data_IF_428640899265
#
_entry.id   IF_428640899265
#
_cell.length_a   1.000
_cell.length_b   1.000
_cell.length_c   1.000
_cell.angle_alpha   90.00
_cell.angle_beta   90.00
_cell.angle_gamma   90.00
#
_symmetry.space_group_name_H-M   'P 1'
#
loop_
_entity.id
_entity.type
_entity.pdbx_description
1 polymer ?
#
# COMPACT_ATOMS: atom_id res chain seq x y z
N UNK A 1 -41.13 -20.57 -23.52
CA UNK A 1 -40.80 -19.22 -23.11
C UNK A 1 -39.37 -19.16 -22.13
N UNK A 2 -39.27 -20.71 -21.76
CA UNK A 2 -37.47 -20.46 -20.27
C UNK A 2 -36.18 -20.10 -20.98
N UNK A 3 -36.28 -20.29 -22.36
CA UNK A 3 -34.80 -20.13 -23.23
C UNK A 3 -34.27 -19.35 -23.28
N UNK A 4 -35.50 -18.58 -23.40
CA UNK A 4 -34.78 -16.85 -23.66
C UNK A 4 -34.11 -15.79 -22.61
N UNK A 5 -34.70 -16.45 -20.97
CA UNK A 5 -34.44 -15.94 -20.23
C UNK A 5 -32.87 -16.33 -19.11
N UNK A 6 -32.46 -17.73 -19.72
CA UNK A 6 -30.96 -18.38 -19.24
C UNK A 6 -30.25 -17.39 -20.26
N UNK A 7 -30.35 -17.37 -21.39
CA UNK A 7 -29.35 -16.30 -22.37
C UNK A 7 -28.94 -14.89 -21.77
N UNK A 8 -30.27 -14.27 -21.05
CA UNK A 8 -30.30 -13.21 -20.85
C UNK A 8 -29.19 -12.47 -19.63
N UNK A 9 -29.60 -14.23 -18.95
CA UNK A 9 -29.26 -13.77 -16.90
C UNK A 9 -27.50 -14.01 -17.59
N UNK A 10 -26.87 -14.88 -18.40
CA UNK A 10 -25.31 -15.32 -18.84
C UNK A 10 -25.08 -13.93 -19.22
N UNK A 11 -25.44 -13.87 -20.44
CA UNK A 11 -25.21 -12.11 -20.96
C UNK A 11 -24.52 -10.92 -19.81
N UNK A 12 -25.94 -10.86 -18.89
CA UNK A 12 -25.87 -9.72 -17.45
C UNK A 12 -24.76 -10.44 -16.83
N UNK A 13 -24.43 -11.85 -16.27
CA UNK A 13 -23.08 -12.03 -15.70
C UNK A 13 -21.85 -11.90 -16.49
N UNK A 14 -22.19 -11.78 -17.61
CA UNK A 14 -20.67 -11.71 -18.43
C UNK A 14 -20.73 -10.62 -18.42
N UNK A 15 -21.55 -9.61 -18.83
CA UNK A 15 -21.42 -8.18 -18.34
C UNK A 15 -20.56 -7.43 -17.58
N UNK A 16 -21.47 -8.30 -16.28
CA UNK A 16 -21.03 -7.56 -15.28
C UNK A 16 -19.46 -8.12 -14.40
N UNK A 17 -19.36 -9.45 -14.87
CA UNK A 17 -18.21 -9.84 -14.49
C UNK A 17 -16.92 -8.87 -15.53
N UNK A 18 -17.08 -8.50 -16.35
CA UNK A 18 -16.57 -8.14 -18.12
C UNK A 18 -16.18 -6.53 -17.51
N UNK A 19 -17.25 -5.98 -16.61
CA UNK A 19 -17.16 -4.67 -16.03
C UNK A 19 -16.52 -4.77 -14.72
N UNK A 20 -16.60 -5.79 -13.69
CA UNK A 20 -15.92 -6.12 -13.03
C UNK A 20 -13.83 -5.81 -13.21
N UNK A 21 -14.14 -6.67 -14.09
CA UNK A 21 -12.54 -6.66 -14.90
C UNK A 21 -12.28 -5.70 -15.71
N UNK A 22 -13.27 -4.76 -16.24
CA UNK A 22 -12.80 -3.15 -16.65
C UNK A 22 -12.86 -2.05 -15.72
N UNK A 23 -13.28 -2.57 -14.17
CA UNK A 23 -13.35 -1.37 -13.45
C UNK A 23 -12.28 -1.78 -12.37
N UNK A 24 -11.39 -2.16 -12.62
CA UNK A 24 -9.92 -2.24 -11.56
C UNK A 24 -9.52 -1.15 -11.79
N UNK A 25 -9.64 -0.33 -11.71
CA UNK A 25 -9.06 1.46 -11.35
C UNK A 25 -8.50 1.14 -9.79
N UNK A 26 -7.42 1.39 -9.72
CA UNK A 26 -6.46 1.53 -8.48
C UNK A 26 -7.42 2.22 -7.48
N UNK A 27 -7.65 2.00 -6.47
CA UNK A 27 -8.49 3.07 -5.30
C UNK A 27 -7.54 3.97 -4.80
N UNK A 28 -7.90 5.14 -4.69
CA UNK A 28 -6.94 6.29 -4.46
C UNK A 28 -7.75 6.84 -2.93
N UNK A 29 -8.80 6.36 -2.47
CA UNK A 29 -9.06 6.54 -1.24
C UNK A 29 -8.91 5.18 0.27
N UNK A 30 -7.83 5.06 0.80
CA UNK A 30 -8.13 4.49 2.07
C UNK A 30 -8.16 4.51 3.33
N UNK A 31 -9.08 5.72 3.45
CA UNK A 31 -9.70 5.86 4.22
C UNK A 31 -11.01 5.22 5.09
N UNK A 32 -11.23 5.38 6.50
CA UNK A 32 -12.04 4.52 6.82
C UNK A 32 -12.69 5.60 7.45
N UNK A 33 -13.79 5.52 7.50
CA UNK A 33 -14.81 6.60 8.18
C UNK A 33 -15.04 6.00 9.77
N UNK A 34 -14.42 6.37 10.83
CA UNK A 34 -14.66 6.50 12.12
C UNK A 34 -15.58 7.43 12.77
N UNK A 35 -16.85 6.78 13.64
CA UNK A 35 -17.73 8.12 14.09
C UNK A 35 -16.70 8.57 15.03
N UNK A 36 -16.21 8.42 15.75
CA UNK A 36 -15.21 9.30 16.43
C UNK A 36 -14.58 10.17 16.64
N UNK A 37 -13.70 9.84 15.09
CA UNK A 37 -12.66 11.14 15.17
C UNK A 37 -12.80 11.66 13.08
N UNK A 38 -14.05 10.76 12.56
CA UNK A 38 -14.00 11.00 11.44
C UNK A 38 -13.01 10.12 9.87
N UNK A 39 -12.88 10.98 8.93
CA UNK A 39 -11.99 9.80 7.98
C UNK A 39 -10.56 9.44 8.41
N UNK A 40 -10.38 8.70 8.59
CA UNK A 40 -9.11 8.32 9.09
C UNK A 40 -8.18 7.26 8.14
N UNK A 41 -6.42 7.47 7.38
CA UNK A 41 -6.16 6.65 6.33
C UNK A 41 -5.75 7.26 5.36
N UNK A 42 -4.76 6.55 4.50
CA UNK A 42 -4.00 7.44 3.27
C UNK A 42 -5.23 7.77 2.37
N UNK A 43 -4.99 8.82 1.93
CA UNK A 43 -5.75 9.43 0.45
C UNK A 43 -4.67 9.80 -0.30
N UNK A 44 -4.64 9.26 -1.31
CA UNK A 44 -3.96 10.07 -2.91
C UNK A 44 -4.55 11.02 -3.65
N UNK A 45 -3.72 11.68 -4.11
CA UNK A 45 -4.56 13.31 -4.54
C UNK A 45 -4.76 12.70 -6.31
N UNK A 46 -3.92 11.78 -6.68
CA UNK A 46 -3.82 11.32 -7.90
C UNK A 46 -2.80 9.75 -7.96
N UNK A 47 -2.81 9.25 -9.53
CA UNK A 47 -1.95 8.27 -9.23
C UNK A 47 -0.68 8.16 -9.60
N UNK A 48 -0.12 9.46 -10.05
CA UNK A 48 1.45 9.53 -9.36
C UNK A 48 1.81 9.73 -8.11
N UNK A 49 1.04 10.04 -7.30
CA UNK A 49 1.06 9.88 -5.64
C UNK A 49 1.02 8.33 -5.36
N UNK A 50 0.05 8.02 -5.50
CA UNK A 50 -0.33 6.25 -5.15
C UNK A 50 1.19 5.72 -6.16
N UNK A 51 1.57 5.79 -6.98
CA UNK A 51 2.07 4.61 -7.84
C UNK A 51 3.89 4.98 -7.04
N UNK A 52 4.48 6.40 -6.76
CA UNK A 52 5.11 6.74 -6.13
C UNK A 52 5.51 6.11 -4.60
N UNK A 53 3.89 6.45 -3.77
CA UNK A 53 4.06 5.22 -3.02
C UNK A 53 4.95 4.24 -2.94
N UNK A 54 4.01 3.54 -3.46
CA UNK A 54 4.20 2.13 -4.05
C UNK A 54 5.52 1.69 -4.44
N UNK A 55 6.18 2.08 -5.05
CA UNK A 55 7.44 1.93 -5.29
C UNK A 55 8.17 2.40 -3.96
N UNK A 56 8.27 3.48 -3.41
CA UNK A 56 8.95 3.80 -1.96
C UNK A 56 8.80 2.36 -1.07
N UNK A 57 7.28 1.97 -1.00
CA UNK A 57 7.00 0.79 -0.15
C UNK A 57 7.25 -0.50 -0.54
N UNK A 58 7.75 -0.88 -1.73
CA UNK A 58 8.50 -1.79 -2.50
C UNK A 58 10.10 -2.32 -2.50
N UNK A 59 10.42 -0.94 -2.18
CA UNK A 59 12.13 -1.27 -2.17
C UNK A 59 12.31 -1.67 -0.42
N UNK A 60 12.80 -2.94 -0.05
CA UNK A 60 13.38 -3.22 1.05
C UNK A 60 14.45 -2.57 1.56
N UNK A 61 15.22 -1.63 1.39
CA UNK A 61 16.08 -0.88 1.63
C UNK A 61 15.32 0.50 3.02
N UNK A 62 14.26 0.61 2.57
CA UNK A 62 13.88 1.10 3.12
C UNK A 62 13.14 1.00 4.50
N UNK A 63 13.17 0.07 4.67
CA UNK A 63 12.81 -0.80 6.18
C UNK A 63 13.55 -1.09 6.87
N UNK A 64 13.78 -0.50 8.15
CA UNK A 64 14.81 -0.59 9.85
C UNK A 64 14.62 -2.16 10.36
N UNK A 65 13.62 -2.80 9.78
CA UNK A 65 13.52 -3.98 10.45
C UNK A 65 13.69 -4.67 8.77
N UNK A 66 14.10 -4.80 8.09
CA UNK A 66 14.61 -5.83 6.90
C UNK A 66 15.23 -7.03 7.24
N UNK A 67 14.89 -8.23 6.84
CA UNK A 67 15.59 -9.43 7.27
C UNK A 67 16.99 -9.70 6.34
N UNK A 68 17.02 -8.53 6.06
CA UNK A 68 18.37 -8.59 5.31
C UNK A 68 19.34 -7.40 5.88
N UNK A 69 20.94 -7.49 5.62
CA UNK A 69 21.89 -6.98 6.58
C UNK A 69 22.27 -6.06 4.75
N UNK A 70 22.08 -4.94 4.95
CA UNK A 70 22.59 -3.74 3.26
C UNK A 70 23.82 -3.17 4.44
N UNK A 71 25.20 -3.72 3.35
CA UNK A 71 26.42 -3.16 3.68
C UNK A 71 26.66 -1.82 3.83
N UNK A 72 25.86 -1.23 3.18
CA UNK A 72 25.40 0.37 3.26
C UNK A 72 24.27 1.19 3.02
N UNK A 73 24.09 2.12 3.56
CA UNK A 73 23.13 3.63 3.04
C UNK A 73 23.36 3.92 1.62
N UNK A 74 22.80 4.15 0.62
CA UNK A 74 22.60 4.43 -0.37
C UNK A 74 21.96 5.77 -1.00
N UNK A 75 20.77 5.80 -0.04
CA UNK A 75 19.85 6.94 0.43
C UNK A 75 19.34 7.32 1.52
N UNK A 76 18.89 8.70 1.68
CA UNK A 76 18.96 9.38 2.84
C UNK A 76 17.10 8.39 3.25
N UNK A 77 16.71 7.74 2.38
CA UNK A 77 15.29 7.25 3.08
C UNK A 77 15.43 5.58 3.45
N UNK A 78 16.71 4.91 3.17
CA UNK A 78 16.75 3.75 3.89
C UNK A 78 16.89 3.78 5.59
N UNK A 79 16.44 2.95 6.04
CA UNK A 79 16.23 2.68 7.18
C UNK A 79 14.85 3.38 7.97
N UNK A 80 14.02 3.70 7.04
CA UNK A 80 13.31 5.44 7.42
C UNK A 80 11.97 4.57 7.76
N UNK A 81 11.54 3.28 7.52
CA UNK A 81 10.30 2.92 7.73
C UNK A 81 9.96 1.47 8.37
N UNK A 82 9.08 1.32 8.89
CA UNK A 82 8.74 0.07 9.16
C UNK A 82 7.44 0.21 8.60
N UNK A 83 6.97 -1.48 8.90
CA UNK A 83 5.77 -1.80 8.31
C UNK A 83 4.82 -2.96 9.27
N UNK A 84 3.80 -2.76 9.97
CA UNK A 84 3.35 -3.68 11.27
C UNK A 84 1.25 -4.24 11.04
N UNK A 85 1.20 -5.47 11.17
CA UNK A 85 -0.05 -5.96 11.30
C UNK A 85 0.26 -5.83 13.26
N UNK A 86 -0.57 -4.68 13.77
CA UNK A 86 -0.97 -5.32 15.14
C UNK A 86 -1.62 -5.76 16.13
N UNK A 87 -1.67 -6.91 16.77
CA UNK A 87 -2.57 -7.50 17.22
C UNK A 87 -3.46 -7.07 18.75
N UNK A 88 -3.58 -6.10 18.19
CA UNK A 88 -4.73 -4.48 19.54
C UNK A 88 -6.10 -5.46 19.97
N UNK A 89 -6.38 -6.50 18.28
CA UNK A 89 -7.92 -7.17 18.82
C UNK A 89 -7.51 -7.93 20.05
N UNK A 90 -6.22 -8.89 20.49
CA UNK A 90 -5.54 -9.59 21.64
C UNK A 90 -5.93 -8.46 22.99
N UNK A 91 -5.46 -7.19 23.01
CA UNK A 91 -5.92 -5.98 24.14
C UNK A 91 -7.14 -5.58 23.97
N UNK A 92 -8.37 -6.17 23.21
CA UNK A 92 -9.68 -5.76 23.29
C UNK A 92 -10.12 -4.88 22.38
N UNK A 93 -9.12 -4.29 21.04
CA UNK A 93 -9.58 -3.88 20.02
C UNK A 93 -10.75 -4.23 19.21
N UNK A 94 -11.46 -4.05 18.63
CA UNK A 94 -12.41 -4.44 16.82
C UNK A 94 -11.79 -5.35 16.42
N UNK A 95 -10.68 -4.84 15.86
CA UNK A 95 -9.36 -5.70 15.32
C UNK A 95 -8.02 -4.86 15.10
N UNK A 96 -7.35 -6.12 14.63
CA UNK A 96 -6.06 -5.55 14.16
C UNK A 96 -5.87 -4.46 13.64
N UNK A 97 -4.76 -3.69 13.84
CA UNK A 97 -4.24 -2.45 13.09
C UNK A 97 -3.07 -2.27 12.34
N UNK A 98 -3.12 -1.83 11.38
CA UNK A 98 -2.35 -2.02 10.46
C UNK A 98 -1.55 -0.16 10.16
N UNK A 99 -0.77 -0.26 10.58
CA UNK A 99 0.75 0.89 11.05
C UNK A 99 1.96 0.71 9.83
N UNK A 100 2.66 1.64 9.41
CA UNK A 100 3.45 2.30 9.04
C UNK A 100 4.20 2.91 10.03
N UNK A 101 5.58 2.50 10.80
CA UNK A 101 6.02 3.43 11.18
C UNK A 101 7.39 4.20 10.66
N UNK A 102 7.66 5.75 10.39
CA UNK A 102 8.80 6.20 9.88
C UNK A 102 9.48 7.14 11.28
N UNK A 103 10.85 7.12 10.47
CA UNK A 103 11.78 7.35 11.46
C UNK A 103 12.86 8.28 11.10
N UNK A 104 12.16 9.24 10.25
CA UNK A 104 13.09 10.47 9.88
C UNK A 104 12.25 11.60 10.06
N UNK A 105 13.01 12.86 9.77
CA UNK A 105 12.48 13.97 10.07
C UNK A 105 10.97 14.03 9.05
N UNK A 106 9.94 14.47 9.65
CA UNK A 106 8.21 14.89 9.27
C UNK A 106 8.41 15.90 7.76
N UNK A 107 9.83 16.74 7.65
CA UNK A 107 9.65 17.64 6.70
C UNK A 107 10.18 16.98 5.25
N UNK A 108 10.30 15.74 5.64
CA UNK A 108 11.08 14.80 4.38
C UNK A 108 10.04 14.09 3.70
N UNK A 109 9.42 13.43 5.07
CA UNK A 109 7.97 12.94 4.64
C UNK A 109 7.04 13.77 3.93
N UNK A 110 6.85 15.05 4.03
CA UNK A 110 6.06 15.73 3.35
C UNK A 110 6.23 16.41 1.72
N UNK A 111 7.70 16.74 2.12
CA UNK A 111 8.39 16.59 0.77
C UNK A 111 8.05 15.70 -0.26
N UNK A 112 8.48 14.68 0.00
CA UNK A 112 8.37 13.37 -0.82
C UNK A 112 7.43 12.75 -1.25
N UNK A 113 6.30 12.65 -0.12
CA UNK A 113 5.61 11.20 0.40
C UNK A 113 4.30 12.04 0.92
N UNK A 114 4.25 13.29 0.35
CA UNK A 114 2.57 13.93 1.01
C UNK A 114 1.27 12.98 1.33
N UNK A 115 1.63 12.49 0.76
CA UNK A 115 -0.28 11.14 1.15
C UNK A 115 0.14 10.62 2.19
N UNK A 116 0.98 10.07 2.70
CA UNK A 116 2.03 9.36 4.30
C UNK A 116 1.67 10.41 5.16
N UNK A 117 2.48 11.63 4.93
CA UNK A 117 2.49 12.66 6.14
C UNK A 117 1.13 12.89 6.22
N UNK A 118 0.26 13.56 5.17
CA UNK A 118 -1.27 13.90 6.16
C UNK A 118 -1.99 12.99 6.84
N UNK A 119 -1.75 11.31 6.31
CA UNK A 119 -2.30 10.22 7.00
C UNK A 119 -1.77 10.19 8.48
N UNK A 120 -0.68 10.66 8.65
CA UNK A 120 0.48 10.75 9.90
C UNK A 120 -0.53 11.00 11.41
N UNK A 121 -0.09 10.26 12.66
CA UNK A 121 -0.33 10.64 13.53
C UNK A 121 1.14 11.07 14.40
N UNK A 122 1.38 11.32 15.45
CA UNK A 122 2.49 11.43 16.38
C UNK A 122 2.86 9.98 17.13
N UNK A 123 3.93 9.77 16.56
CA UNK A 123 5.19 8.23 16.99
C UNK A 123 4.90 8.38 18.53
N UNK A 124 5.69 7.26 19.00
CA UNK A 124 5.83 6.92 20.54
C UNK A 124 7.14 6.31 20.30
N UNK A 125 8.46 6.83 21.61
CA UNK A 125 9.63 6.31 21.76
C UNK A 125 10.22 6.87 20.55
N UNK A 126 11.14 5.99 19.77
CA UNK A 126 12.19 6.37 18.47
C UNK A 126 10.84 6.50 17.20
N UNK A 127 9.84 6.33 17.35
CA UNK A 127 8.97 6.46 15.79
C UNK A 127 8.93 8.19 16.13
N UNK A 128 8.89 8.56 14.82
CA UNK A 128 9.00 10.38 14.73
C UNK A 128 7.18 10.35 14.36
N UNK A 129 6.86 9.03 13.55
CA UNK A 129 5.34 9.38 13.06
C UNK A 129 4.88 8.15 12.51
N UNK A 130 4.09 7.89 13.44
CA UNK A 130 2.80 6.55 12.68
C UNK A 130 1.37 7.23 11.75
N UNK A 131 1.57 5.77 10.52
CA UNK A 131 0.32 6.12 9.80
C UNK A 131 -0.20 4.89 9.72
N UNK A 132 -1.81 5.28 10.42
CA UNK A 132 -2.68 4.14 10.43
C UNK A 132 -3.03 4.17 9.00
N UNK A 133 -3.42 2.20 8.43
CA UNK A 133 -4.26 2.34 7.22
C UNK A 133 -4.33 0.88 6.75
N UNK A 134 -5.44 0.68 7.80
CA UNK A 134 -5.44 -1.05 7.24
C UNK A 134 -6.09 -1.20 6.34
N UNK A 135 -6.58 -0.20 5.51
CA UNK A 135 -7.12 -0.49 3.69
C UNK A 135 -6.34 -0.41 3.67
N UNK A 136 -4.98 0.15 3.18
CA UNK A 136 -3.68 0.52 2.17
C UNK A 136 -3.17 -0.93 2.47
N UNK A 137 -2.41 -0.84 3.76
CA UNK A 137 -1.62 -2.01 4.22
C UNK A 137 -1.89 -3.62 3.57
N UNK A 138 -3.33 -3.69 3.80
CA UNK A 138 -4.26 -4.77 3.59
C UNK A 138 -4.42 -5.32 2.00
N UNK A 139 -4.71 -3.78 1.47
CA UNK A 139 -4.46 -3.77 0.13
C UNK A 139 -3.04 -4.18 -0.77
N UNK A 140 -1.61 -3.79 -0.28
CA UNK A 140 -0.30 -4.27 -0.63
C UNK A 140 -0.42 -5.81 -0.48
N UNK A 141 -0.95 -6.35 0.86
CA UNK A 141 -0.74 -7.64 1.08
C UNK A 141 -1.56 -8.20 -0.08
N UNK A 142 -2.47 -8.31 0.09
CA UNK A 142 -3.77 -9.25 -0.60
C UNK A 142 -3.22 -8.64 -2.74
N UNK A 143 -2.87 -7.53 -2.33
CA UNK A 143 -2.87 -7.32 -4.32
C UNK A 143 -1.44 -7.38 -4.97
N UNK A 144 -0.46 -6.96 -3.86
CA UNK A 144 0.50 -7.46 -4.36
C UNK A 144 1.99 -7.92 -3.60
N UNK A 145 1.05 -8.96 -3.12
CA UNK A 145 1.73 -9.94 -2.27
C UNK A 145 2.97 -9.49 -1.42
N UNK A 146 2.52 -8.43 -0.56
CA UNK A 146 3.66 -8.10 0.70
C UNK A 146 3.58 -9.46 1.62
N UNK A 147 4.86 -9.52 2.30
CA UNK A 147 4.70 -10.48 2.68
C UNK A 147 4.45 -10.82 4.29
N UNK A 148 4.01 -10.94 5.42
CA UNK A 148 3.34 -10.78 6.86
C UNK A 148 3.97 -11.74 6.95
N UNK A 149 5.30 -11.66 8.57
CA UNK A 149 5.95 -12.95 9.12
C UNK A 149 5.93 -11.78 10.24
N UNK A 150 6.13 -13.07 11.57
CA UNK A 150 6.14 -12.60 12.65
C UNK A 150 5.33 -13.49 13.89
N UNK A 151 5.65 -12.94 15.05
CA UNK A 151 4.27 -13.65 15.93
C UNK A 151 2.71 -12.81 16.33
N UNK A 152 1.96 -13.24 17.05
CA UNK A 152 0.68 -13.23 16.89
C UNK A 152 0.05 -12.12 17.47
N UNK A 153 1.73 -11.38 17.89
CA UNK A 153 0.76 -9.78 18.13
C UNK A 153 1.22 -8.67 17.53
N UNK A 154 2.67 -8.90 17.29
CA UNK A 154 3.06 -8.08 15.82
C UNK A 154 3.72 -8.60 15.00
N UNK A 155 3.45 -8.64 13.76
CA UNK A 155 3.72 -9.27 12.00
C UNK A 155 4.21 -7.91 11.61
N UNK A 156 5.01 -7.95 11.18
CA UNK A 156 6.30 -7.22 10.35
C UNK A 156 5.95 -7.55 8.76
N UNK A 157 5.52 -6.48 7.63
CA UNK A 157 5.28 -6.27 6.54
C UNK A 157 6.30 -6.18 5.63
N UNK A 158 6.60 -6.91 4.59
CA UNK A 158 7.69 -6.56 3.65
C UNK A 158 7.14 -7.10 2.37
N UNK A 159 8.03 -6.14 1.41
CA UNK A 159 7.48 -6.46 0.39
C UNK A 159 8.11 -7.72 -0.48
N UNK A 160 7.99 -8.04 -1.20
CA UNK A 160 8.48 -9.40 -1.43
C UNK A 160 9.83 -9.85 -2.28
N UNK A 161 10.63 -10.35 -1.28
CA UNK A 161 12.10 -10.04 -1.41
C UNK A 161 12.59 -11.07 -2.79
N UNK A 162 11.94 -12.07 -2.76
CA UNK A 162 12.11 -12.92 -4.18
C UNK A 162 11.61 -12.91 -5.40
N UNK A 163 10.86 -11.77 -5.21
CA UNK A 163 9.96 -11.32 -6.53
C UNK A 163 10.68 -10.31 -6.84
N UNK A 164 11.42 -10.05 -8.57
CA UNK A 164 11.97 -9.59 -8.64
C UNK A 164 11.25 -8.29 -8.76
N UNK A 165 11.35 -7.10 -8.75
CA UNK A 165 10.26 -5.96 -8.51
C UNK A 165 9.50 -5.34 -10.00
N UNK A 166 9.99 -6.00 -10.83
CA UNK A 166 9.14 -6.47 -12.22
C UNK A 166 7.58 -6.93 -11.88
N UNK A 167 7.52 -7.56 -10.77
CA UNK A 167 6.06 -8.42 -11.12
C UNK A 167 5.25 -7.54 -10.29
N UNK A 168 5.61 -6.65 -9.04
CA UNK A 168 4.47 -5.44 -8.31
C UNK A 168 4.52 -4.48 -9.16
N UNK A 169 5.44 -3.98 -10.19
CA UNK A 169 5.14 -3.40 -11.58
C UNK A 169 4.18 -3.90 -12.59
N UNK A 170 4.64 -4.73 -13.22
CA UNK A 170 3.64 -5.71 -13.89
C UNK A 170 1.91 -5.72 -13.56
N UNK A 171 1.77 -5.94 -12.26
CA UNK A 171 0.61 -6.11 -11.53
C UNK A 171 -0.01 -4.60 -11.00
N UNK A 172 1.03 -3.44 -10.99
CA UNK A 172 0.24 -2.61 -10.59
C UNK A 172 0.13 -1.97 -12.31
N UNK A 173 0.95 -2.32 -13.89
CA UNK A 173 0.56 -1.54 -14.79
C UNK A 173 -0.54 -2.61 -15.57
N UNK A 174 -1.29 -3.92 -15.14
CA UNK A 174 -1.97 -4.48 -15.46
C UNK A 174 -3.00 -3.51 -15.05
N UNK A 175 -3.22 -3.24 -13.82
CA UNK A 175 -4.78 -2.30 -13.16
C UNK A 175 -4.19 -0.81 -13.58
N UNK A 176 -3.58 -0.60 -14.43
CA UNK A 176 -3.52 1.08 -14.93
C UNK A 176 -3.40 1.75 -16.24
N UNK A 177 -2.70 0.55 -16.84
CA UNK A 177 -2.23 0.72 -18.54
C UNK A 177 -3.28 1.36 -19.50
N UNK A 178 -4.51 1.53 -19.14
CA UNK A 178 -5.80 2.38 -19.76
C UNK A 178 -5.58 3.88 -19.56
N UNK A 179 -4.87 4.23 -18.12
CA UNK A 179 -5.14 5.22 -17.70
C UNK A 179 -3.76 6.16 -18.07
N UNK A 180 -2.67 5.41 -17.41
CA UNK A 180 -1.23 6.13 -18.17
C UNK A 180 -0.47 5.22 -18.63
N UNK A 181 0.35 6.12 -19.42
CA UNK A 181 1.64 5.20 -20.35
C UNK A 181 2.48 4.68 -19.40
N UNK A 182 3.19 3.35 -20.16
CA UNK A 182 4.07 2.72 -19.35
C UNK A 182 5.04 3.09 -18.35
N UNK A 183 5.41 4.02 -19.47
CA UNK A 183 6.75 4.66 -19.32
C UNK A 183 6.46 6.07 -18.26
N UNK A 184 5.37 6.12 -18.08
CA UNK A 184 5.23 7.09 -16.83
C UNK A 184 4.26 6.18 -15.71
N UNK A 185 4.14 4.73 -15.44
CA UNK A 185 3.99 4.00 -14.53
C UNK A 185 5.33 3.69 -13.69
N UNK A 186 6.31 3.81 -14.91
CA UNK A 186 7.44 2.84 -14.56
C UNK A 186 8.21 4.29 -13.52
N UNK A 187 8.56 4.96 -14.33
CA UNK A 187 9.26 5.81 -13.99
C UNK A 187 8.66 6.76 -12.04
N UNK A 188 7.27 7.14 -12.35
CA UNK A 188 6.64 7.01 -10.91
C UNK A 188 7.28 6.53 -9.82
N UNK A 189 6.88 5.07 -9.99
CA UNK A 189 7.80 3.88 -9.39
C UNK A 189 9.03 4.22 -8.91
N UNK A 190 9.69 4.49 -9.69
CA UNK A 190 11.23 4.10 -9.86
C UNK A 190 11.44 5.68 -9.01
N UNK A 191 10.83 7.14 -9.16
CA UNK A 191 10.69 8.04 -8.66
C UNK A 191 11.17 7.77 -6.80
N UNK A 192 10.31 6.87 -6.44
CA UNK A 192 9.61 5.91 -5.37
C UNK A 192 10.60 5.09 -4.78
N UNK A 193 10.89 4.22 -5.26
CA UNK A 193 12.21 3.42 -5.04
C UNK A 193 13.64 3.82 -4.97
N UNK A 194 13.97 4.67 -5.48
CA UNK A 194 15.13 5.33 -5.35
C UNK A 194 15.04 6.98 -4.59
N UNK A 195 13.99 7.14 -3.70
CA UNK A 195 14.07 7.50 -2.46
C UNK A 195 15.22 7.91 -1.58
#
# INVERSE_FOLDING_TARGET
MLLVWYKFRDIKNILLSNFKEMIKIVNLDYRTNNPRWGLKGIHFNNLYEYIKTLGFLSNIRHYINAPITLNQSVTYFDNSISMHVEGNNIDGAWNEECRIHYYKEDNQLNSKLVSLYNAKSAGVGNITSRINSNSYINHLINDYNFIVQGNNYVKDVFPPININTNAILTTLKNKIKDEISFDEIQKAFCDGWNL
#
